data_IF_513109443866
#
_entry.id   IF_513109443866
#
_cell.length_a   1.000
_cell.length_b   1.000
_cell.length_c   1.000
_cell.angle_alpha   90.00
_cell.angle_beta   90.00
_cell.angle_gamma   90.00
#
_symmetry.space_group_name_H-M   'P 1'
#
loop_
_entity.id
_entity.type
_entity.pdbx_description
1 polymer ?
#
# COMPACT_ATOMS: atom_id res chain seq x y z
N UNK A 1 -33.42 -7.90 -21.84
CA UNK A 1 -32.90 -6.59 -20.97
C UNK A 1 -31.95 -5.95 -21.80
N UNK A 2 -31.84 -4.65 -22.09
CA UNK A 2 -31.16 -3.87 -23.22
C UNK A 2 -30.14 -3.76 -22.14
N UNK A 3 -28.88 -4.32 -22.73
CA UNK A 3 -27.62 -3.91 -21.97
C UNK A 3 -27.05 -2.31 -22.61
N UNK A 4 -26.89 -1.32 -21.87
CA UNK A 4 -26.72 -0.27 -22.32
C UNK A 4 -25.15 -0.71 -22.92
N UNK A 5 -24.85 -0.24 -24.61
CA UNK A 5 -22.95 -0.06 -24.76
C UNK A 5 -21.99 0.50 -23.55
N UNK A 6 -21.25 -0.32 -23.09
CA UNK A 6 -19.94 0.37 -22.57
C UNK A 6 -19.25 1.15 -23.09
N UNK A 7 -19.82 2.58 -22.77
CA UNK A 7 -18.83 3.55 -23.04
C UNK A 7 -17.61 3.74 -22.36
N UNK A 8 -16.87 2.60 -21.70
CA UNK A 8 -15.48 2.62 -21.07
C UNK A 8 -14.43 3.25 -21.69
N UNK A 9 -14.65 2.23 -23.11
CA UNK A 9 -13.36 2.57 -24.37
C UNK A 9 -13.45 4.55 -25.12
N UNK A 10 -14.45 4.85 -25.19
CA UNK A 10 -14.77 6.32 -25.03
C UNK A 10 -14.27 7.12 -24.53
N UNK A 11 -14.51 6.66 -23.34
CA UNK A 11 -14.28 7.78 -21.77
C UNK A 11 -12.62 7.75 -21.44
N UNK A 12 -11.99 6.30 -21.79
CA UNK A 12 -10.75 6.35 -21.27
C UNK A 12 -10.27 6.96 -22.46
N UNK A 13 -10.92 7.04 -23.82
CA UNK A 13 -10.02 8.17 -24.88
C UNK A 13 -10.18 9.57 -24.61
N UNK A 14 -11.24 10.05 -23.62
CA UNK A 14 -11.58 11.28 -23.51
C UNK A 14 -10.63 11.89 -22.82
N UNK A 15 -10.25 10.83 -21.54
CA UNK A 15 -9.49 11.16 -20.58
C UNK A 15 -7.80 11.35 -20.98
N UNK A 16 -7.53 10.44 -21.75
CA UNK A 16 -6.15 10.89 -22.48
C UNK A 16 -5.99 11.89 -23.45
N UNK A 17 -6.73 11.83 -24.52
CA UNK A 17 -7.00 13.34 -25.47
C UNK A 17 -6.84 14.26 -24.78
N UNK A 18 -7.33 14.82 -23.04
CA UNK A 18 -7.41 15.78 -22.53
C UNK A 18 -8.35 16.72 -22.87
N UNK A 19 -9.30 16.54 -24.15
CA UNK A 19 -10.43 17.25 -24.72
C UNK A 19 -11.45 17.62 -24.26
N UNK A 20 -11.56 19.12 -23.93
CA UNK A 20 -12.51 19.27 -22.97
C UNK A 20 -12.15 19.36 -21.22
N UNK A 21 -11.05 19.34 -21.06
CA UNK A 21 -10.41 18.84 -19.78
C UNK A 21 -10.73 20.10 -18.99
N UNK A 22 -11.06 20.55 -18.36
CA UNK A 22 -11.47 21.97 -17.35
C UNK A 22 -10.80 21.61 -15.50
N UNK A 23 -10.22 21.00 -15.38
CA UNK A 23 -9.15 21.02 -14.29
C UNK A 23 -7.90 19.56 -14.29
N UNK A 24 -7.37 20.44 -13.85
CA UNK A 24 -5.47 19.84 -13.48
C UNK A 24 -5.07 19.55 -11.83
N UNK A 25 -4.17 18.22 -12.30
CA UNK A 25 -3.32 18.11 -11.18
C UNK A 25 -2.53 17.62 -11.36
N UNK A 26 -1.45 18.01 -10.22
CA UNK A 26 0.04 17.52 -9.96
C UNK A 26 0.47 16.57 -9.40
N UNK A 27 1.02 15.41 -9.54
CA UNK A 27 1.87 14.44 -9.03
C UNK A 27 3.05 14.08 -9.47
N UNK A 28 4.02 14.55 -8.38
CA UNK A 28 5.53 14.25 -8.81
C UNK A 28 5.83 15.49 -9.64
N UNK A 29 6.39 15.44 -10.85
CA UNK A 29 6.44 16.59 -11.85
C UNK A 29 5.53 16.47 -13.00
N UNK A 30 4.48 15.42 -13.37
CA UNK A 30 3.85 15.07 -14.10
C UNK A 30 2.17 16.05 -14.04
N UNK A 31 1.77 16.55 -14.93
CA UNK A 31 0.78 17.09 -14.74
C UNK A 31 -0.47 16.10 -15.71
N UNK A 32 -1.70 16.03 -14.55
CA UNK A 32 -2.77 15.35 -15.55
C UNK A 32 -3.94 16.23 -15.76
N UNK A 33 -4.70 16.06 -16.71
CA UNK A 33 -5.55 16.50 -16.98
C UNK A 33 -7.22 16.01 -16.97
N UNK A 34 -7.89 16.25 -16.43
CA UNK A 34 -9.58 15.84 -16.56
C UNK A 34 -10.60 16.71 -16.08
N UNK A 35 -11.63 15.71 -16.45
CA UNK A 35 -12.79 16.40 -16.18
C UNK A 35 -13.56 16.67 -14.83
N UNK A 36 -14.08 17.60 -14.34
CA UNK A 36 -14.55 17.85 -13.16
C UNK A 36 -15.82 17.25 -12.92
N UNK A 37 -16.79 17.38 -13.39
CA UNK A 37 -18.29 16.42 -14.20
C UNK A 37 -17.70 15.10 -13.42
N UNK A 38 -16.88 14.41 -14.04
CA UNK A 38 -16.86 13.09 -14.01
C UNK A 38 -16.15 12.74 -12.60
N UNK A 39 -15.48 13.53 -12.44
CA UNK A 39 -14.48 13.63 -11.05
C UNK A 39 -15.43 13.87 -9.57
N UNK A 40 -16.61 14.75 -9.71
CA UNK A 40 -17.32 14.89 -9.02
C UNK A 40 -18.69 14.10 -8.27
N UNK A 41 -18.91 13.40 -9.81
CA UNK A 41 -19.50 12.10 -9.78
C UNK A 41 -19.32 11.06 -8.86
N UNK A 42 -18.00 10.59 -8.92
CA UNK A 42 -16.64 9.32 -8.62
C UNK A 42 -16.47 9.93 -7.33
N UNK A 43 -16.00 10.76 -7.41
CA UNK A 43 -15.02 10.77 -6.25
C UNK A 43 -14.79 12.47 -6.62
N UNK A 44 -15.98 13.25 -5.36
CA UNK A 44 -16.11 14.40 -4.89
C UNK A 44 -14.48 14.83 -4.37
N UNK A 45 -14.37 14.17 -3.44
CA UNK A 45 -13.01 14.73 -2.76
C UNK A 45 -11.48 14.95 -3.41
N UNK A 46 -11.18 14.25 -4.67
CA UNK A 46 -10.58 14.16 -5.36
C UNK A 46 -10.16 15.92 -6.25
N UNK A 47 -11.38 16.30 -6.25
CA UNK A 47 -11.41 17.84 -6.95
C UNK A 47 -11.12 19.06 -6.23
N UNK A 48 -10.98 18.83 -4.64
CA UNK A 48 -10.04 19.23 -3.65
C UNK A 48 -8.59 19.67 -3.90
N UNK A 49 -7.77 18.88 -4.85
CA UNK A 49 -6.79 18.29 -4.98
C UNK A 49 -6.63 19.01 -6.49
N UNK A 50 -7.76 19.36 -7.11
CA UNK A 50 -7.58 19.93 -8.72
C UNK A 50 -7.84 21.51 -8.83
N UNK A 51 -7.22 21.98 -9.95
CA UNK A 51 -7.12 23.40 -10.21
C UNK A 51 -7.94 23.82 -11.30
N UNK A 52 -9.01 24.55 -11.77
CA UNK A 52 -9.88 24.91 -12.65
C UNK A 52 -9.12 25.69 -14.28
N UNK A 53 -8.94 25.27 -14.91
CA UNK A 53 -8.47 25.55 -16.21
C UNK A 53 -8.68 26.79 -16.57
N UNK A 54 -10.23 27.03 -16.34
CA UNK A 54 -10.73 28.30 -16.98
C UNK A 54 -10.62 29.50 -15.75
N UNK A 55 -10.30 29.06 -14.83
CA UNK A 55 -10.22 30.51 -13.97
C UNK A 55 -9.69 31.78 -14.35
N UNK A 56 -11.19 32.69 -14.79
CA UNK A 56 -10.74 33.80 -15.42
C UNK A 56 -10.24 34.74 -14.47
N UNK A 57 -8.88 35.32 -14.32
CA UNK A 57 -8.65 36.89 -14.07
C UNK A 57 -7.24 36.44 -12.63
N UNK A 58 -6.52 36.92 -12.89
CA UNK A 58 -5.62 38.29 -12.01
C UNK A 58 -5.18 37.19 -10.55
N UNK A 59 -3.92 36.47 -10.49
CA UNK A 59 -2.99 37.01 -9.89
C UNK A 59 -1.87 36.05 -10.44
N UNK A 60 -0.78 36.58 -10.69
CA UNK A 60 0.42 35.89 -11.30
C UNK A 60 0.82 35.27 -9.42
N UNK A 61 0.30 34.54 -8.78
CA UNK A 61 0.82 33.71 -8.23
C UNK A 61 0.73 32.21 -8.85
N UNK A 62 0.90 31.10 -9.39
CA UNK A 62 0.93 29.93 -9.79
C UNK A 62 0.82 29.58 -8.26
N UNK A 63 -0.30 29.52 -7.82
CA UNK A 63 -1.13 28.32 -7.28
C UNK A 63 -0.94 27.26 -7.84
N UNK A 64 0.15 25.99 -7.72
CA UNK A 64 0.28 25.24 -8.35
C UNK A 64 -0.80 24.42 -8.15
N UNK A 65 -1.14 23.44 -8.54
CA UNK A 65 -2.09 22.11 -8.34
C UNK A 65 -1.14 21.30 -7.01
N UNK A 66 -2.28 20.88 -6.27
CA UNK A 66 -1.75 20.54 -5.24
C UNK A 66 -1.36 19.28 -5.12
N UNK A 67 -0.18 18.36 -4.43
CA UNK A 67 0.66 17.65 -4.62
C UNK A 67 -0.32 16.40 -3.99
N UNK A 68 -0.40 15.54 -4.79
CA UNK A 68 -0.97 14.25 -3.99
C UNK A 68 -0.06 13.31 -3.15
N UNK A 69 0.39 13.04 -1.77
CA UNK A 69 1.37 12.81 -1.10
C UNK A 69 0.82 11.30 -1.20
N UNK A 70 1.98 10.35 -1.15
CA UNK A 70 2.06 9.06 -1.28
C UNK A 70 1.33 8.45 -2.69
N UNK A 71 1.17 9.02 -3.39
CA UNK A 71 0.80 8.67 -5.05
C UNK A 71 1.86 8.65 -6.11
N UNK A 72 2.60 7.87 -6.90
CA UNK A 72 3.25 7.77 -7.84
C UNK A 72 2.48 8.29 -9.33
N UNK A 73 2.93 9.39 -9.82
CA UNK A 73 2.25 9.19 -11.13
C UNK A 73 1.73 8.70 -11.91
N UNK A 74 1.99 7.37 -11.71
CA UNK A 74 1.36 5.61 -12.21
C UNK A 74 0.05 5.11 -11.49
N UNK A 75 0.16 5.32 -10.41
CA UNK A 75 -0.86 4.81 -9.98
C UNK A 75 -1.79 5.89 -9.58
N UNK A 76 -1.71 7.53 -9.50
CA UNK A 76 -2.61 8.57 -9.67
C UNK A 76 -3.37 8.29 -11.24
N UNK A 77 -2.65 8.07 -12.46
CA UNK A 77 -2.78 7.44 -13.57
C UNK A 77 -4.41 6.78 -13.69
N UNK A 78 -3.74 5.30 -12.85
CA UNK A 78 -4.89 4.36 -12.39
C UNK A 78 -6.32 4.69 -11.88
N UNK A 79 -5.98 5.40 -10.83
CA UNK A 79 -7.37 6.38 -10.48
C UNK A 79 -8.01 7.07 -11.41
N UNK A 80 -7.29 7.76 -12.09
CA UNK A 80 -7.83 8.49 -13.16
C UNK A 80 -9.26 7.49 -13.72
N UNK A 81 -8.50 6.93 -14.83
CA UNK A 81 -8.42 5.81 -15.62
C UNK A 81 -9.96 5.11 -14.87
N UNK A 82 -10.28 4.43 -13.79
CA UNK A 82 -11.22 3.98 -12.93
C UNK A 82 -12.51 4.96 -12.91
N UNK A 83 -11.92 6.17 -12.38
CA UNK A 83 -12.94 7.32 -12.52
C UNK A 83 -13.73 7.26 -13.53
N UNK A 84 -12.88 7.60 -14.79
CA UNK A 84 -13.45 7.65 -15.72
C UNK A 84 -14.24 6.70 -16.65
N UNK A 85 -13.75 5.23 -16.45
CA UNK A 85 -14.28 4.21 -17.34
C UNK A 85 -14.44 2.97 -16.69
N UNK A 86 -14.45 2.81 -15.10
CA UNK A 86 -14.31 1.91 -14.51
C UNK A 86 -13.51 0.88 -14.48
N UNK A 87 -12.30 1.25 -15.26
CA UNK A 87 -11.16 0.31 -15.48
C UNK A 87 -10.49 0.05 -14.28
N UNK A 88 -9.98 -1.53 -14.54
CA UNK A 88 -9.08 -2.01 -13.34
C UNK A 88 -7.71 -2.16 -13.70
N UNK A 89 -6.52 -2.03 -12.37
CA UNK A 89 -5.31 -2.56 -12.44
C UNK A 89 -5.20 -3.69 -13.37
N UNK A 90 -3.91 -3.84 -14.20
CA UNK A 90 -4.15 -5.27 -14.76
C UNK A 90 -2.98 -6.03 -13.52
N UNK A 91 -3.07 -7.05 -13.60
CA UNK A 91 -1.41 -7.73 -12.62
C UNK A 91 0.14 -7.24 -12.51
N UNK A 92 0.63 -6.79 -13.32
CA UNK A 92 1.55 -5.62 -13.26
C UNK A 92 1.28 -4.52 -12.38
N UNK A 93 0.22 -4.11 -12.93
CA UNK A 93 0.28 -2.36 -12.34
C UNK A 93 -0.19 -2.81 -10.38
N UNK A 94 -1.08 -4.00 -10.24
CA UNK A 94 -0.95 -4.15 -8.86
C UNK A 94 0.31 -4.24 -8.41
N UNK A 95 0.84 -5.20 -9.23
CA UNK A 95 2.37 -5.72 -8.78
C UNK A 95 3.32 -4.32 -8.56
N UNK A 96 3.56 -3.14 -9.23
CA UNK A 96 4.07 -2.37 -9.15
C UNK A 96 3.38 -0.91 -8.34
N UNK A 97 2.41 -0.81 -8.08
CA UNK A 97 1.73 0.53 -7.53
C UNK A 97 0.77 -0.37 -6.33
N UNK A 98 0.45 -1.60 -6.27
CA UNK A 98 -0.41 -2.12 -5.26
C UNK A 98 -0.15 -1.50 -4.11
N UNK A 99 0.66 -1.11 -3.06
CA UNK A 99 0.97 -0.71 -2.30
C UNK A 99 0.04 0.74 -1.79
N UNK A 100 0.64 1.52 -2.98
CA UNK A 100 -0.14 3.12 -3.21
C UNK A 100 -1.20 2.68 -3.39
N UNK A 101 -1.45 1.95 -4.19
CA UNK A 101 -3.26 2.12 -4.80
C UNK A 101 -4.36 0.91 -3.49
N UNK A 102 -3.64 0.75 -2.43
CA UNK A 102 -4.47 0.06 -1.36
C UNK A 102 -5.01 1.28 -0.58
N UNK A 103 -3.11 2.12 -0.20
CA UNK A 103 -3.25 2.78 0.96
C UNK A 103 -4.19 4.29 0.07
N UNK A 104 -4.06 4.60 -0.79
CA UNK A 104 -4.52 6.19 -1.01
C UNK A 104 -6.74 5.64 -1.87
N UNK A 105 -6.79 4.50 -1.91
CA UNK A 105 -8.13 4.53 -1.16
C UNK A 105 -8.84 4.84 0.04
N UNK A 106 -8.07 4.36 1.40
CA UNK A 106 -8.40 4.86 2.24
C UNK A 106 -8.57 6.17 2.77
N UNK A 107 -7.78 6.56 1.53
CA UNK A 107 -7.86 8.63 1.72
C UNK A 107 -8.87 9.18 0.71
N UNK A 108 -9.35 8.50 -0.27
CA UNK A 108 -10.72 8.54 -1.25
C UNK A 108 -12.05 7.91 -1.32
N UNK A 109 -11.96 6.26 -0.21
CA UNK A 109 -13.11 6.13 -0.40
C UNK A 109 -13.49 5.06 -1.71
N UNK A 110 -12.59 4.71 -2.41
CA UNK A 110 -12.35 3.87 -3.33
C UNK A 110 -12.29 2.09 -3.35
N UNK A 111 -13.51 1.52 -2.69
CA UNK A 111 -13.43 0.45 -2.26
C UNK A 111 -13.37 -0.56 -3.22
N UNK A 112 -13.99 -0.17 -4.50
CA UNK A 112 -13.75 -1.26 -5.39
C UNK A 112 -12.61 -1.47 -6.02
N UNK A 113 -11.78 -0.51 -6.28
CA UNK A 113 -10.37 0.02 -6.40
C UNK A 113 -9.55 -1.27 -5.61
N UNK A 114 -9.54 -0.77 -4.52
CA UNK A 114 -8.87 -1.78 -3.51
C UNK A 114 -9.70 -3.07 -3.56
N UNK A 115 -10.71 -3.61 -3.29
CA UNK A 115 -10.54 -4.63 -3.28
C UNK A 115 -10.22 -5.44 -4.12
N UNK A 116 -10.28 -5.00 -5.82
CA UNK A 116 -9.80 -5.24 -7.29
C UNK A 116 -7.92 -5.78 -6.93
N UNK A 117 -7.66 -4.95 -6.17
CA UNK A 117 -5.66 -4.98 -6.17
C UNK A 117 -5.82 -5.76 -5.15
N UNK A 118 -6.26 -6.01 -3.94
CA UNK A 118 -6.39 -6.80 -3.01
C UNK A 118 -6.72 -8.38 -3.70
N UNK A 119 -7.42 -8.76 -3.89
CA UNK A 119 -7.93 -9.47 -4.69
C UNK A 119 -6.58 -10.41 -6.01
N UNK A 120 -6.45 -9.27 -6.41
CA UNK A 120 -4.90 -9.50 -6.97
C UNK A 120 -3.70 -10.07 -6.24
N UNK A 121 -2.94 -9.55 -5.83
CA UNK A 121 -2.16 -9.47 -4.88
C UNK A 121 -3.01 -11.17 -4.22
N UNK A 122 -3.47 -11.19 -3.82
CA UNK A 122 -4.11 -12.66 -2.38
C UNK A 122 -4.16 -13.34 -3.71
N UNK A 123 -4.54 -13.42 -4.81
CA UNK A 123 -4.12 -14.77 -6.24
C UNK A 123 -2.90 -14.75 -6.05
N UNK A 124 -1.73 -13.36 -6.63
CA UNK A 124 -0.50 -13.75 -6.39
C UNK A 124 0.51 -14.80 -5.40
N UNK A 125 0.30 -14.40 -4.18
CA UNK A 125 1.09 -14.81 -3.60
C UNK A 125 -0.03 -16.60 -3.05
N UNK A 126 -1.35 -16.62 -3.26
CA UNK A 126 -1.63 -18.04 -3.50
C UNK A 126 -1.01 -18.91 -4.35
N UNK A 127 -0.93 -18.18 -5.48
CA UNK A 127 -0.22 -19.11 -6.55
C UNK A 127 1.44 -19.35 -6.14
N UNK A 128 2.32 -18.49 -5.53
CA UNK A 128 3.34 -18.57 -4.80
C UNK A 128 3.66 -19.80 -4.01
N UNK A 129 2.50 -19.82 -2.71
CA UNK A 129 1.98 -20.45 -1.65
C UNK A 129 1.81 -21.78 -2.32
N UNK A 130 0.98 -22.57 -3.73
CA UNK A 130 0.75 -23.58 -4.19
C UNK A 130 1.83 -24.03 -4.82
N UNK A 131 2.50 -23.22 -6.06
CA UNK A 131 3.49 -23.53 -6.72
C UNK A 131 5.26 -23.17 -5.93
N UNK A 132 5.11 -22.94 -5.06
CA UNK A 132 6.69 -22.72 -4.27
C UNK A 132 7.77 -23.71 -4.37
N UNK A 133 7.66 -24.84 -4.55
CA UNK A 133 8.70 -25.62 -5.38
C UNK A 133 8.68 -25.40 -7.33
N UNK A 134 8.09 -25.17 -7.59
CA UNK A 134 8.45 -24.90 -9.48
C UNK A 134 8.99 -23.60 -9.29
N UNK A 135 8.46 -22.40 -8.41
CA UNK A 135 8.92 -21.16 -8.29
C UNK A 135 10.50 -20.94 -7.73
N UNK A 136 10.42 -22.15 -6.58
CA UNK A 136 11.88 -22.21 -5.87
C UNK A 136 12.72 -23.03 -7.34
N UNK A 137 12.43 -23.63 -8.19
CA UNK A 137 13.34 -23.77 -9.01
C UNK A 137 13.38 -22.95 -10.56
N UNK A 138 13.17 -21.93 -10.62
CA UNK A 138 12.58 -21.10 -11.48
C UNK A 138 14.06 -20.76 -11.12
N UNK A 139 14.62 -19.97 -12.55
CA UNK A 139 15.88 -19.35 -13.03
C UNK A 139 15.49 -17.54 -12.27
N UNK A 140 14.29 -17.23 -12.40
CA UNK A 140 14.15 -16.06 -11.33
C UNK A 140 14.37 -16.27 -9.97
N UNK A 141 13.88 -17.13 -9.27
CA UNK A 141 14.00 -17.29 -7.88
C UNK A 141 15.68 -17.16 -7.82
N UNK A 142 16.63 -17.70 -8.26
CA UNK A 142 17.99 -17.29 -7.75
C UNK A 142 18.31 -15.92 -7.60
N UNK A 143 17.76 -15.04 -8.13
CA UNK A 143 17.84 -13.64 -8.52
C UNK A 143 17.52 -13.29 -6.46
N UNK A 144 16.01 -13.91 -6.30
CA UNK A 144 15.30 -13.78 -4.72
C UNK A 144 16.10 -14.16 -3.85
N UNK A 145 17.11 -15.64 -4.17
CA UNK A 145 17.93 -16.58 -2.99
C UNK A 145 19.00 -15.25 -3.22
N UNK A 146 20.02 -15.12 -4.02
CA UNK A 146 21.13 -14.57 -3.76
C UNK A 146 21.18 -12.57 -3.33
N UNK A 147 19.70 -12.12 -4.17
CA UNK A 147 19.97 -10.40 -3.38
C UNK A 147 19.67 -10.81 -1.51
N UNK A 148 20.76 -9.93 -0.72
CA UNK A 148 21.09 -10.14 0.59
C UNK A 148 19.52 -9.29 1.10
N UNK A 149 19.65 -8.41 0.05
CA UNK A 149 18.39 -6.79 0.37
C UNK A 149 17.32 -7.61 0.64
N UNK A 150 16.72 -7.70 -0.63
CA UNK A 150 15.37 -8.85 -0.61
C UNK A 150 14.93 -9.62 0.92
N UNK A 151 15.84 -10.44 0.84
CA UNK A 151 15.85 -11.64 1.68
C UNK A 151 15.81 -10.89 3.14
N UNK A 152 16.72 -10.02 3.22
CA UNK A 152 16.26 -9.08 4.82
C UNK A 152 15.22 -8.38 4.60
N UNK A 153 14.75 -7.69 4.00
CA UNK A 153 13.41 -6.85 3.91
C UNK A 153 12.24 -7.86 3.96
N UNK A 154 12.49 -9.44 3.40
CA UNK A 154 11.38 -10.31 3.66
C UNK A 154 11.46 -10.81 4.83
N UNK A 155 12.60 -10.92 6.08
CA UNK A 155 12.78 -11.86 7.32
C UNK A 155 12.20 -10.67 7.93
N UNK A 156 12.57 -9.39 8.17
CA UNK A 156 11.85 -8.11 8.35
C UNK A 156 10.41 -8.06 8.59
N UNK A 157 9.98 -8.46 7.51
CA UNK A 157 8.31 -8.24 6.80
C UNK A 157 8.10 -9.69 7.65
N UNK A 158 8.05 -10.77 7.49
CA UNK A 158 7.72 -12.05 8.25
C UNK A 158 8.05 -11.76 9.96
N UNK A 159 9.02 -10.49 10.66
CA UNK A 159 8.87 -10.69 11.56
C UNK A 159 8.11 -9.74 12.02
N UNK A 160 7.51 -8.68 11.25
CA UNK A 160 6.60 -7.38 11.50
C UNK A 160 5.13 -7.98 11.22
N UNK A 161 4.90 -9.40 10.52
CA UNK A 161 3.48 -9.44 11.00
C UNK A 161 2.62 -10.45 12.18
N UNK A 162 3.44 -9.68 13.28
CA UNK A 162 2.60 -9.70 14.73
C UNK A 162 2.90 -8.57 15.34
N UNK A 163 2.12 -7.46 14.92
CA UNK A 163 2.11 -6.27 16.43
C UNK A 163 2.16 -6.97 17.75
N UNK A 164 3.11 -7.68 18.49
CA UNK A 164 3.41 -7.78 19.60
C UNK A 164 4.48 -7.37 19.74
N UNK A 165 4.90 -5.86 20.73
CA UNK A 165 5.85 -5.82 21.54
C UNK A 165 6.11 -6.60 22.53
N UNK A 166 6.35 -8.06 22.43
CA UNK A 166 6.57 -8.73 23.56
C UNK A 166 8.07 -9.35 23.41
N UNK A 167 8.14 -8.59 24.24
CA UNK A 167 10.15 -8.85 24.43
C UNK A 167 10.47 -10.57 25.04
N UNK A 168 9.64 -11.60 24.18
CA UNK A 168 9.77 -12.67 24.55
C UNK A 168 10.94 -13.59 24.44
N UNK A 169 12.00 -13.28 25.95
CA UNK A 169 13.04 -13.69 26.02
C UNK A 169 12.83 -16.00 26.05
N UNK A 170 13.67 -16.40 24.77
CA UNK A 170 13.07 -17.99 25.30
C UNK A 170 12.66 -18.64 26.53
N UNK A 171 12.34 -19.60 27.07
CA UNK A 171 12.57 -20.10 27.89
C UNK A 171 13.90 -20.17 28.63
N UNK A 172 14.97 -20.75 27.89
CA UNK A 172 16.38 -20.67 27.74
C UNK A 172 16.89 -19.60 28.12
N UNK A 173 16.94 -18.87 27.40
CA UNK A 173 17.37 -17.16 28.18
C UNK A 173 16.82 -16.86 28.84
N UNK A 174 15.48 -16.85 29.14
CA UNK A 174 15.08 -16.55 30.90
C UNK A 174 15.52 -17.17 31.86
N UNK A 175 15.87 -18.80 32.14
CA UNK A 175 16.79 -19.04 32.62
C UNK A 175 18.04 -18.81 32.87
N UNK A 176 18.70 -18.81 31.78
CA UNK A 176 20.40 -18.39 31.57
C UNK A 176 20.10 -16.64 32.58
N UNK A 177 19.30 -15.72 32.51
CA UNK A 177 18.77 -14.72 33.04
C UNK A 177 18.93 -14.56 33.93
N UNK A 178 17.51 -15.91 34.72
CA UNK A 178 17.63 -15.68 35.83
C UNK A 178 18.69 -16.61 36.67
N UNK A 179 19.19 -17.44 36.42
CA UNK A 179 20.61 -18.41 36.87
C UNK A 179 21.64 -17.46 36.92
N UNK A 180 22.13 -16.41 36.55
CA UNK A 180 23.11 -15.42 36.24
C UNK A 180 22.51 -14.62 37.61
N UNK A 181 21.48 -14.10 37.86
CA UNK A 181 21.09 -13.34 39.26
C UNK A 181 20.77 -14.21 40.25
N UNK A 182 21.06 -15.41 40.25
CA UNK A 182 20.88 -16.38 41.13
C UNK A 182 19.68 -16.72 42.08
N UNK A 183 18.36 -16.62 40.89
CA UNK A 183 16.96 -16.54 41.23
C UNK A 183 16.72 -18.06 40.72
N UNK A 184 14.96 -18.14 41.17
CA UNK A 184 14.56 -19.73 40.67
C UNK A 184 14.21 -19.89 39.23
N UNK A 185 15.03 -20.65 38.46
CA UNK A 185 14.70 -21.00 37.39
C UNK A 185 13.92 -22.29 36.68
N UNK A 186 13.17 -22.64 37.68
CA UNK A 186 12.06 -23.70 37.67
C UNK A 186 10.56 -22.93 37.65
N UNK A 187 10.01 -23.75 36.44
CA UNK A 187 8.38 -23.68 36.60
C UNK A 187 8.01 -23.12 35.04
N UNK A 188 6.84 -22.21 34.84
CA UNK A 188 6.31 -22.28 33.31
C UNK A 188 7.02 -20.86 32.79
N UNK A 189 7.09 -20.79 31.69
CA UNK A 189 7.68 -19.45 30.98
C UNK A 189 6.58 -18.05 31.66
N UNK A 190 5.33 -18.05 32.38
CA UNK A 190 5.05 -16.86 32.74
C UNK A 190 5.51 -16.89 34.25
N UNK A 191 5.61 -17.65 34.97
CA UNK A 191 6.63 -17.66 36.01
C UNK A 191 8.05 -17.26 36.34
N UNK A 192 8.99 -17.44 34.77
CA UNK A 192 10.10 -17.23 34.95
C UNK A 192 9.52 -15.80 34.18
N UNK A 193 9.50 -15.16 33.41
CA UNK A 193 8.81 -14.06 33.17
C UNK A 193 8.61 -12.98 34.30
N UNK A 194 7.50 -13.65 34.81
CA UNK A 194 7.37 -12.60 36.36
C UNK A 194 8.74 -12.20 37.33
N UNK A 195 8.72 -13.37 37.56
CA UNK A 195 10.59 -12.98 38.33
C UNK A 195 11.02 -12.28 38.01
N UNK A 196 11.29 -12.38 36.38
CA UNK A 196 12.75 -11.31 35.73
C UNK A 196 12.48 -10.24 35.96
N UNK A 197 10.61 -9.67 35.65
CA UNK A 197 10.45 -8.31 35.75
C UNK A 197 10.20 -7.94 37.34
N UNK A 198 10.44 -8.55 38.31
CA UNK A 198 10.20 -8.10 39.66
C UNK A 198 11.63 -7.74 39.87
N UNK A 199 12.27 -8.86 39.66
CA UNK A 199 13.95 -8.35 39.68
C UNK A 199 14.65 -7.42 39.25
N UNK A 200 13.57 -6.67 37.74
CA UNK A 200 13.87 -5.26 37.07
C UNK A 200 13.59 -4.22 38.01
N UNK A 201 12.48 -4.23 39.14
CA UNK A 201 11.65 -2.88 39.61
C UNK A 201 12.78 -3.00 40.43
N UNK A 202 13.24 -4.10 41.64
CA UNK A 202 13.84 -3.58 42.70
C UNK A 202 15.43 -3.09 42.26
N UNK A 203 15.64 -2.85 41.34
CA UNK A 203 16.91 -2.03 40.86
C UNK A 203 16.63 -1.18 40.42
N UNK A 204 15.45 -0.32 40.62
CA UNK A 204 15.50 1.34 40.18
C UNK A 204 15.01 1.86 41.28
N UNK A 205 15.27 1.38 42.49
CA UNK A 205 15.64 2.46 43.54
C UNK A 205 16.15 2.40 44.51
#
# INVERSE_FOLDING_TARGET
MYQPPSNSKKMLKLLKSAEDADVLSTVGAKIFLAHKAIMKDSLPILVDYCKCIKDPVGNNESIAARAIEGLSPKAFQLILEHIHAGSYPTDKDAIKCGKELIDAPNKFYLVELKMTVENILECALLYFVLHHKEVHKSERSKILRESRELLSEIIILMGNGGDRKDKSMSVAQLRNELGKRKLDVDGSKEALVLRLEEAKRHRTD
#
